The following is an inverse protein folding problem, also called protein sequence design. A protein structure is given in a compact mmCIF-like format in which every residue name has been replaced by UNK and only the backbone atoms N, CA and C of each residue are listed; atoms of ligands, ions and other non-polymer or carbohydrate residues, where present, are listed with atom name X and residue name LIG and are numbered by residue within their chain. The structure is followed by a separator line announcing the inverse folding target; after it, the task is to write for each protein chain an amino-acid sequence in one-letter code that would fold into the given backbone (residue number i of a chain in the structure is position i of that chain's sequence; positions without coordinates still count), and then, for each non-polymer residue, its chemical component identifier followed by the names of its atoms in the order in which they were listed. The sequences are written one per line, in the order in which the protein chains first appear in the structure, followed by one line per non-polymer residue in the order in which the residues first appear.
data_IF_593816770589
#
_entry.id   IF_593816770589
#
_cell.length_a   1.000
_cell.length_b   1.000
_cell.length_c   1.000
_cell.angle_alpha   90.00
_cell.angle_beta   90.00
_cell.angle_gamma   90.00
#
_symmetry.space_group_name_H-M   'P 1'
#
loop_
_entity.id
_entity.type
_entity.pdbx_description
1 polymer ?
#
# COMPACT_ATOMS: atom_id res chain seq x y z
N UNK A 1 7.47 0.03 6.59
CA UNK A 1 8.11 1.34 6.57
C UNK A 1 7.52 2.30 5.11
N UNK A 2 7.45 3.22 5.74
CA UNK A 2 7.19 4.40 4.15
C UNK A 2 8.07 4.70 3.30
N UNK A 3 7.82 4.46 1.73
CA UNK A 3 8.92 5.30 1.07
C UNK A 3 8.50 5.93 0.19
N UNK A 4 8.94 7.26 0.10
CA UNK A 4 8.47 8.61 -0.75
C UNK A 4 9.46 8.39 -1.84
N UNK A 5 9.18 8.35 -3.05
CA UNK A 5 10.43 8.97 -3.83
C UNK A 5 9.48 9.86 -5.15
N UNK A 6 10.49 10.87 -4.89
CA UNK A 6 9.65 12.53 -5.99
C UNK A 6 10.32 11.84 -7.04
N UNK A 7 8.75 11.88 -8.02
CA UNK A 7 9.41 11.86 -9.42
C UNK A 7 8.71 13.04 -9.93
N UNK A 8 9.79 13.85 -10.34
CA UNK A 8 9.96 15.42 -10.90
C UNK A 8 9.42 14.79 -12.57
N UNK A 9 8.10 14.91 -12.60
CA UNK A 9 7.26 15.03 -13.55
C UNK A 9 5.82 14.91 -13.71
N UNK A 10 5.26 15.01 -13.14
CA UNK A 10 3.77 15.82 -12.74
C UNK A 10 2.74 16.27 -11.54
N UNK A 11 1.50 16.78 -11.08
CA UNK A 11 0.83 16.77 -10.38
C UNK A 11 0.45 16.07 -8.87
N UNK A 12 1.57 14.72 -9.17
CA UNK A 12 1.38 13.83 -7.66
C UNK A 12 2.17 13.18 -7.51
N UNK A 13 2.61 12.58 -6.49
CA UNK A 13 3.43 12.30 -6.08
C UNK A 13 2.96 10.77 -5.77
N UNK A 14 4.19 9.75 -6.15
CA UNK A 14 3.49 8.43 -5.62
C UNK A 14 4.36 7.81 -4.25
N UNK A 15 3.59 7.35 -3.78
CA UNK A 15 4.01 6.61 -2.43
C UNK A 15 3.87 5.54 -2.65
N UNK A 16 4.89 4.37 -2.03
CA UNK A 16 4.50 3.11 -1.78
C UNK A 16 4.51 2.45 -0.70
N UNK A 17 3.67 1.65 0.02
CA UNK A 17 3.51 1.15 1.04
C UNK A 17 3.45 -0.44 0.92
N UNK A 18 4.17 -0.96 2.21
CA UNK A 18 4.43 -2.41 2.28
C UNK A 18 3.87 -2.94 4.04
N UNK A 19 3.44 -4.14 4.35
CA UNK A 19 3.38 -4.85 5.10
C UNK A 19 4.35 -5.58 5.63
N UNK A 20 5.01 -5.99 6.81
CA UNK A 20 6.15 -7.11 6.88
C UNK A 20 5.18 -8.26 6.96
N UNK A 21 5.72 -9.48 6.74
CA UNK A 21 5.06 -10.68 6.03
C UNK A 21 4.34 -11.33 7.20
N UNK A 22 3.05 -11.23 7.06
CA UNK A 22 2.17 -11.70 7.54
C UNK A 22 1.55 -13.25 7.24
N UNK A 23 2.36 -14.19 7.82
CA UNK A 23 2.05 -15.28 7.40
C UNK A 23 0.79 -16.02 7.62
N UNK A 24 -0.51 -15.36 8.05
CA UNK A 24 -2.04 -16.16 8.57
C UNK A 24 -2.88 -14.78 7.99
N UNK A 25 -2.20 -13.63 6.71
CA UNK A 25 -3.02 -12.75 5.90
C UNK A 25 -3.40 -13.37 4.76
N UNK A 26 -4.41 -13.86 4.23
CA UNK A 26 -4.86 -14.50 2.73
C UNK A 26 -4.69 -12.83 1.98
N UNK A 27 -5.10 -11.60 2.63
CA UNK A 27 -4.94 -10.50 1.86
C UNK A 27 -4.64 -9.42 3.34
N UNK A 28 -4.56 -7.69 2.57
CA UNK A 28 -4.02 -6.94 3.03
C UNK A 28 -5.47 -5.81 2.11
N UNK A 29 -5.44 -4.64 2.49
CA UNK A 29 -5.79 -3.24 2.01
C UNK A 29 -5.31 -2.42 3.46
N UNK A 30 -5.41 -0.94 1.86
CA UNK A 30 -4.87 0.32 2.96
C UNK A 30 -5.63 0.77 2.68
N UNK A 31 -6.13 1.48 4.17
CA UNK A 31 -7.51 2.07 4.91
C UNK A 31 -6.77 3.36 5.21
N UNK A 32 -7.25 4.60 4.94
CA UNK A 32 -6.75 5.55 5.35
C UNK A 32 -7.81 7.09 4.97
N UNK A 33 -7.64 8.35 5.31
CA UNK A 33 -8.39 9.24 5.03
C UNK A 33 -8.59 9.46 3.82
N UNK A 34 -7.64 9.38 3.06
CA UNK A 34 -7.34 9.00 1.29
C UNK A 34 -8.51 8.54 0.28
N UNK A 35 -9.46 7.73 0.57
CA UNK A 35 -9.54 6.43 0.38
C UNK A 35 -11.23 6.43 1.43
N UNK A 36 -11.18 7.45 2.55
CA UNK A 36 -13.03 7.80 3.34
C UNK A 36 -12.95 6.25 4.07
N UNK A 37 -11.58 5.67 4.48
CA UNK A 37 -11.43 4.48 5.28
C UNK A 37 -12.29 3.07 4.54
N UNK A 38 -12.62 3.16 3.48
CA UNK A 38 -13.09 2.10 2.92
C UNK A 38 -12.30 1.29 2.62
N UNK A 39 -12.16 -0.15 3.57
CA UNK A 39 -11.91 -1.66 3.63
C UNK A 39 -11.68 -2.48 2.62
N UNK A 40 -12.57 -1.71 1.11
CA UNK A 40 -12.37 -2.47 -0.09
C UNK A 40 -11.80 -2.01 -1.24
N UNK A 41 -11.70 -0.49 -1.17
CA UNK A 41 -11.09 0.03 -2.54
C UNK A 41 -9.44 -0.15 -2.86
N UNK A 42 -8.73 -0.42 -1.72
CA UNK A 42 -7.30 -0.79 -2.00
C UNK A 42 -6.65 -1.67 -1.85
N UNK A 43 -6.92 -2.91 -2.93
CA UNK A 43 -6.27 -3.98 -2.34
C UNK A 43 -4.75 -4.21 -2.63
N UNK A 44 -3.68 -4.68 -1.70
CA UNK A 44 -2.62 -5.20 -1.57
C UNK A 44 -2.37 -6.01 -1.96
N UNK A 45 -1.10 -5.67 -3.48
CA UNK A 45 -0.27 -7.89 -4.15
C UNK A 45 0.69 -7.97 -2.99
N UNK A 46 0.59 -9.36 -3.06
CA UNK A 46 1.15 -10.04 -2.12
C UNK A 46 2.77 -10.43 -2.53
N UNK A 47 3.76 -10.14 -2.12
CA UNK A 47 4.89 -10.00 -3.26
C UNK A 47 5.32 -11.36 -2.42
N UNK A 48 6.42 -11.95 -3.06
CA UNK A 48 7.05 -13.33 -3.33
C UNK A 48 8.06 -13.27 -1.86
N UNK A 49 8.72 -12.77 -1.29
CA UNK A 49 8.67 -12.59 0.10
C UNK A 49 7.91 -12.61 1.30
N UNK A 50 6.47 -12.96 0.77
CA UNK A 50 5.73 -13.02 1.95
C UNK A 50 4.94 -11.54 2.24
N UNK A 51 5.31 -10.67 2.26
CA UNK A 51 4.95 -9.11 2.08
C UNK A 51 3.52 -9.01 1.74
#
# INVERSE_FOLDING_TARGET
MLKKQSVEKGKFIKVTFYTHAIKEASSAFLVGDFNDWNETSHPMEKLKDGR
#
